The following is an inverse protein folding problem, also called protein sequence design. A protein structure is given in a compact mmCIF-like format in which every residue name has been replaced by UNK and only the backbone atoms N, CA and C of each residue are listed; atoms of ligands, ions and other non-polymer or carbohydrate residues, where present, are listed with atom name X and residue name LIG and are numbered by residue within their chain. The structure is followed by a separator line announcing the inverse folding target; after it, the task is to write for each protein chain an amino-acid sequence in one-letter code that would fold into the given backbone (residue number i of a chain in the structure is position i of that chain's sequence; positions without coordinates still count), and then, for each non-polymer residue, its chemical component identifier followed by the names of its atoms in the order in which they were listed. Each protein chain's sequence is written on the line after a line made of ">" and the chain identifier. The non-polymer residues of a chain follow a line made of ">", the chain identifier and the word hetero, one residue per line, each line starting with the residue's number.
data_IF_054502676732
#
_entry.id   IF_054502676732
#
_cell.length_a   1.000
_cell.length_b   1.000
_cell.length_c   1.000
_cell.angle_alpha   90.00
_cell.angle_beta   90.00
_cell.angle_gamma   90.00
#
_symmetry.space_group_name_H-M   'P 1'
#
loop_
_entity.id
_entity.type
_entity.pdbx_description
1 polymer ?
#
# COMPACT_ATOMS: atom_id res chain seq x y z
N UNK A 1 16.69 9.65 21.81
CA UNK A 1 16.38 8.56 22.87
C UNK A 1 15.66 7.59 21.85
N UNK A 2 16.96 6.46 21.83
CA UNK A 2 16.82 5.26 21.13
C UNK A 2 15.37 4.16 22.00
N UNK A 3 14.57 4.25 21.18
CA UNK A 3 12.93 3.23 21.85
C UNK A 3 13.59 1.71 21.30
N UNK A 4 13.91 1.41 22.56
CA UNK A 4 14.38 -0.36 22.43
C UNK A 4 13.20 -0.48 22.08
N UNK A 5 12.65 -1.10 20.97
CA UNK A 5 11.34 -1.95 20.69
C UNK A 5 11.78 -3.60 21.52
N UNK A 6 11.21 -3.79 23.31
CA UNK A 6 11.75 -4.91 23.44
C UNK A 6 9.93 -5.60 22.51
N UNK A 7 10.25 -6.58 21.97
CA UNK A 7 9.50 -7.53 21.14
C UNK A 7 8.61 -8.44 22.34
N UNK A 8 7.68 -7.56 22.50
CA UNK A 8 6.61 -8.23 23.00
C UNK A 8 6.28 -9.41 21.86
N UNK A 9 6.67 -11.19 21.97
CA UNK A 9 6.29 -12.21 21.42
C UNK A 9 5.09 -12.61 22.33
N UNK A 10 3.59 -11.83 21.74
CA UNK A 10 2.70 -12.45 22.13
C UNK A 10 2.06 -13.02 20.96
N UNK A 11 2.14 -14.58 21.34
CA UNK A 11 1.16 -15.62 20.52
C UNK A 11 0.03 -15.21 20.10
N UNK A 12 -0.20 -14.67 19.01
CA UNK A 12 -1.30 -14.13 18.52
C UNK A 12 -1.79 -15.63 17.41
N UNK A 13 -2.69 -16.23 17.53
CA UNK A 13 -2.86 -17.43 16.72
C UNK A 13 -3.09 -17.05 15.48
N UNK A 14 -2.43 -17.93 14.66
CA UNK A 14 -2.03 -18.32 13.16
C UNK A 14 -3.07 -16.95 12.31
N UNK A 15 -3.01 -15.77 12.71
CA UNK A 15 -4.18 -15.14 11.61
C UNK A 15 -3.89 -13.49 11.78
N UNK A 16 -3.03 -13.08 12.91
CA UNK A 16 -3.14 -11.95 13.41
C UNK A 16 -1.19 -10.99 12.39
N UNK A 17 -1.94 -10.24 12.08
CA UNK A 17 -0.46 -10.08 11.05
C UNK A 17 -0.03 -8.34 12.37
N UNK A 18 1.39 -8.93 12.88
CA UNK A 18 1.95 -7.84 13.63
C UNK A 18 2.32 -6.57 12.82
N UNK A 19 2.22 -5.20 13.62
CA UNK A 19 2.69 -3.87 12.89
C UNK A 19 3.43 -3.83 13.85
N UNK A 20 4.67 -2.81 13.15
CA UNK A 20 5.56 -2.24 14.42
C UNK A 20 5.42 -0.63 13.73
N UNK A 21 4.42 -0.36 14.89
CA UNK A 21 4.03 1.26 14.93
C UNK A 21 5.09 2.12 15.00
N UNK A 22 6.49 1.94 15.22
CA UNK A 22 7.62 2.61 15.40
C UNK A 22 8.42 2.64 13.85
N UNK A 23 8.47 1.66 13.26
CA UNK A 23 8.40 1.33 11.76
C UNK A 23 7.47 2.52 10.41
N UNK A 24 6.35 2.38 10.76
CA UNK A 24 5.22 2.75 10.14
C UNK A 24 5.39 4.35 10.77
N UNK A 25 5.66 4.44 11.69
CA UNK A 25 5.99 6.13 12.03
C UNK A 25 6.81 6.65 11.00
N UNK A 26 8.26 5.95 11.61
CA UNK A 26 9.12 6.59 10.43
C UNK A 26 9.07 6.69 9.46
N UNK A 27 8.49 5.82 8.91
CA UNK A 27 7.73 6.09 6.97
C UNK A 27 7.07 6.88 6.64
N UNK A 28 6.14 7.41 7.97
CA UNK A 28 5.36 8.33 7.78
C UNK A 28 5.59 9.87 7.56
N UNK A 29 7.14 10.27 8.64
CA UNK A 29 7.88 10.95 8.62
C UNK A 29 9.00 11.39 7.21
N UNK A 30 9.10 10.42 6.20
CA UNK A 30 9.39 10.90 5.06
C UNK A 30 8.39 11.47 3.73
N UNK A 31 6.85 11.23 4.02
CA UNK A 31 6.11 11.62 3.45
C UNK A 31 5.87 13.19 3.03
N UNK A 32 5.96 13.76 1.70
CA UNK A 32 6.22 14.98 1.63
C UNK A 32 4.98 15.48 2.10
N UNK A 33 4.70 16.67 3.06
CA UNK A 33 3.59 17.31 3.28
C UNK A 33 3.59 18.86 2.41
N UNK A 34 2.36 19.13 1.59
CA UNK A 34 2.62 19.55 0.29
C UNK A 34 1.26 21.10 0.86
N UNK A 35 1.05 20.78 2.13
CA UNK A 35 0.22 21.89 2.90
C UNK A 35 1.03 23.01 3.04
N UNK A 36 0.49 24.33 2.44
CA UNK A 36 0.82 25.62 2.97
C UNK A 36 1.30 25.78 4.56
N UNK A 37 2.69 26.70 4.90
CA UNK A 37 3.02 26.86 6.16
C UNK A 37 1.57 26.99 7.38
N UNK A 38 0.97 28.14 6.97
CA UNK A 38 -0.23 28.78 7.79
C UNK A 38 -1.04 27.18 7.76
N UNK A 39 -1.31 26.12 7.31
CA UNK A 39 -2.04 25.31 7.00
C UNK A 39 -1.59 23.79 8.30
N UNK A 40 -0.72 24.31 8.75
CA UNK A 40 -0.02 23.14 9.44
C UNK A 40 0.32 22.90 11.38
N UNK A 41 -1.08 22.79 11.34
CA UNK A 41 -1.23 23.05 12.77
C UNK A 41 -0.59 21.70 13.70
N UNK A 42 -0.89 20.47 12.67
CA UNK A 42 -0.15 19.21 13.20
C UNK A 42 0.55 18.76 12.02
N UNK A 43 1.50 17.97 12.41
CA UNK A 43 2.63 17.40 11.55
C UNK A 43 2.04 16.11 10.71
N UNK A 44 1.98 16.01 9.12
CA UNK A 44 1.40 15.29 8.10
C UNK A 44 1.95 13.74 8.60
N UNK A 45 2.65 13.04 9.99
CA UNK A 45 3.27 12.12 10.14
C UNK A 45 2.04 11.95 10.93
N UNK A 46 1.84 12.84 11.88
CA UNK A 46 0.71 12.77 13.01
C UNK A 46 -0.56 12.62 12.55
N UNK A 47 -1.02 13.36 11.84
CA UNK A 47 -1.96 13.18 10.87
C UNK A 47 -2.52 11.57 10.62
N UNK A 48 -1.23 11.47 9.51
CA UNK A 48 -1.16 10.02 9.01
C UNK A 48 -1.47 8.80 10.06
N UNK A 49 -0.65 9.19 11.11
CA UNK A 49 -0.87 8.11 11.93
C UNK A 49 -1.61 7.72 12.86
N UNK A 50 -2.67 8.38 12.92
CA UNK A 50 -4.61 8.87 13.69
C UNK A 50 -4.86 8.06 12.67
N UNK A 51 -4.74 7.91 11.11
CA UNK A 51 -5.68 7.67 9.95
C UNK A 51 -5.07 6.02 10.21
N UNK A 52 -4.13 5.79 10.39
CA UNK A 52 -3.36 4.05 10.34
C UNK A 52 -4.06 3.20 11.33
N UNK A 53 -4.13 4.17 12.64
CA UNK A 53 -4.39 3.29 13.59
C UNK A 53 -6.19 3.39 13.80
N UNK A 54 -6.91 4.25 13.38
CA UNK A 54 -8.03 4.49 13.55
C UNK A 54 -8.69 2.80 12.67
N UNK A 55 -7.93 3.00 11.15
CA UNK A 55 -8.07 2.05 10.16
C UNK A 55 -7.89 0.87 10.83
N UNK A 56 -7.02 0.50 11.67
CA UNK A 56 -6.54 -0.66 12.02
C UNK A 56 -7.86 -1.11 13.08
N UNK A 57 -8.17 -0.31 13.75
CA UNK A 57 -9.44 -0.45 14.74
C UNK A 57 -10.61 -0.33 13.82
N UNK A 58 -10.80 -0.51 12.07
CA UNK A 58 -11.95 -0.54 11.62
C UNK A 58 -12.98 0.65 11.64
N UNK A 59 -12.32 1.73 11.24
CA UNK A 59 -12.59 2.90 10.72
C UNK A 59 -12.38 3.24 9.36
N UNK A 60 -13.28 3.03 8.74
CA UNK A 60 -13.03 3.38 6.93
C UNK A 60 -13.11 4.69 6.32
N UNK A 61 -14.10 5.46 7.45
CA UNK A 61 -14.84 7.17 7.09
C UNK A 61 -13.65 8.37 7.38
N UNK A 62 -13.34 8.90 7.24
CA UNK A 62 -13.10 10.34 7.74
C UNK A 62 -13.76 10.51 8.70
N UNK A 63 -15.59 10.25 9.13
CA UNK A 63 -15.86 10.96 10.09
C UNK A 63 -16.14 9.77 11.31
N UNK A 64 -15.81 8.74 11.13
CA UNK A 64 -15.30 7.73 12.32
C UNK A 64 -13.59 7.94 12.56
N UNK A 65 -12.86 8.34 11.83
CA UNK A 65 -11.20 8.61 11.83
C UNK A 65 -11.37 9.68 12.90
N UNK A 66 -12.43 10.47 12.58
CA UNK A 66 -12.06 12.52 13.39
C UNK A 66 -12.79 11.68 15.01
N UNK A 67 -13.93 10.94 15.21
CA UNK A 67 -14.25 10.12 16.43
C UNK A 67 -13.51 9.20 17.06
N UNK A 68 -13.00 8.81 16.48
CA UNK A 68 -12.00 7.93 17.16
C UNK A 68 -10.76 8.15 17.90
N UNK A 69 -10.40 9.06 16.93
CA UNK A 69 -9.21 10.35 17.10
C UNK A 69 -8.95 11.15 18.65
N UNK A 70 -10.73 11.35 18.59
CA UNK A 70 -11.26 12.43 19.80
C UNK A 70 -11.37 11.25 20.94
N UNK A 71 -12.21 10.30 20.87
CA UNK A 71 -11.97 9.22 22.18
C UNK A 71 -10.57 8.95 22.55
N UNK A 72 -9.56 8.53 21.62
CA UNK A 72 -8.51 8.12 21.50
C UNK A 72 -7.46 9.47 22.16
N UNK A 73 -7.61 10.38 21.99
CA UNK A 73 -7.07 11.66 22.48
C UNK A 73 -6.21 11.42 23.49
N UNK A 74 -6.10 11.57 24.14
CA UNK A 74 -5.45 11.18 25.97
C UNK A 74 -4.10 10.25 25.19
N UNK A 75 -4.42 9.14 25.02
CA UNK A 75 -3.53 8.08 24.57
C UNK A 75 -2.79 8.05 22.89
N UNK A 76 -3.27 8.74 22.57
CA UNK A 76 -2.58 9.77 21.14
C UNK A 76 -1.31 10.89 21.42
N UNK A 77 -2.01 11.55 22.43
CA UNK A 77 -1.03 12.51 22.95
C UNK A 77 0.41 12.26 23.57
N UNK A 78 -0.27 11.04 24.78
CA UNK A 78 1.04 10.76 25.77
C UNK A 78 1.97 9.37 24.45
N UNK A 79 1.09 8.89 23.75
CA UNK A 79 1.98 8.11 22.47
C UNK A 79 3.03 8.87 21.53
N UNK A 80 2.38 9.51 21.03
CA UNK A 80 3.07 10.40 20.09
C UNK A 80 3.86 11.64 20.71
N UNK A 81 3.78 11.74 22.35
CA UNK A 81 3.93 13.01 23.19
C UNK A 81 3.76 14.83 22.41
N UNK A 82 2.78 14.58 22.19
CA UNK A 82 1.99 15.79 21.15
C UNK A 82 2.15 16.99 22.40
N UNK A 83 2.44 17.74 21.98
CA UNK A 83 2.30 19.17 22.36
C UNK A 83 0.95 19.76 22.77
N UNK A 84 -0.02 19.48 22.11
CA UNK A 84 -1.60 20.19 22.43
C UNK A 84 -2.30 19.04 22.25
N UNK A 85 -3.24 18.55 23.09
CA UNK A 85 -4.28 17.87 23.66
C UNK A 85 -5.46 17.29 22.35
N UNK A 86 -5.41 18.67 21.84
CA UNK A 86 -6.89 18.87 20.65
C UNK A 86 -6.39 17.66 19.62
N UNK A 87 -6.92 17.04 18.84
CA UNK A 87 -7.09 16.12 17.62
C UNK A 87 -7.42 16.97 16.59
N UNK A 88 -7.13 16.78 15.29
CA UNK A 88 -7.00 17.45 14.31
C UNK A 88 -9.38 16.90 14.25
N UNK A 89 -9.53 17.81 13.51
CA UNK A 89 -10.88 18.06 12.85
C UNK A 89 -11.16 17.18 11.79
N UNK A 90 -12.79 16.78 11.41
CA UNK A 90 -13.01 16.12 10.37
C UNK A 90 -12.09 16.23 8.96
N UNK A 91 -12.60 18.13 9.08
CA UNK A 91 -11.91 18.59 7.91
C UNK A 91 -10.63 18.77 7.40
N UNK A 92 -9.38 18.28 8.52
CA UNK A 92 -8.07 18.33 8.48
C UNK A 92 -7.96 16.56 7.97
N UNK A 93 -8.25 15.92 8.48
CA UNK A 93 -8.53 14.34 7.97
C UNK A 93 -9.22 14.24 6.32
N UNK A 94 -10.26 14.41 6.10
CA UNK A 94 -10.79 14.59 4.81
C UNK A 94 -9.94 15.55 3.55
N UNK A 95 -9.41 16.80 3.58
CA UNK A 95 -7.98 17.54 3.13
C UNK A 95 -6.90 16.92 3.08
N UNK A 96 -6.70 15.52 4.55
CA UNK A 96 -5.25 15.18 4.19
C UNK A 96 -5.54 13.68 3.21
N UNK A 97 -6.43 13.16 3.18
CA UNK A 97 -6.61 11.41 2.55
C UNK A 97 -6.98 12.44 0.78
N UNK A 98 -7.44 13.59 0.73
CA UNK A 98 -8.03 13.89 -1.09
C UNK A 98 -6.79 14.65 -1.41
N UNK A 99 -5.95 15.79 -0.68
CA UNK A 99 -5.20 16.49 -1.47
C UNK A 99 -3.57 16.29 -1.12
N UNK A 100 -3.57 15.85 0.00
CA UNK A 100 -2.74 16.45 1.19
C UNK A 100 -1.13 15.39 0.97
N UNK A 101 -1.85 14.01 1.37
CA UNK A 101 -1.06 12.63 1.21
C UNK A 101 -1.03 12.47 -0.46
N UNK A 102 0.65 11.97 -0.74
CA UNK A 102 0.43 11.37 -1.77
C UNK A 102 0.83 10.46 -2.22
N UNK A 103 -0.12 9.43 -2.81
CA UNK A 103 -0.73 8.25 -2.84
C UNK A 103 0.93 7.74 -3.34
N UNK A 104 1.08 7.57 -4.27
CA UNK A 104 2.41 7.17 -4.79
C UNK A 104 3.48 6.62 -3.63
N UNK A 105 3.55 8.10 -2.42
CA UNK A 105 4.15 7.78 -1.61
C UNK A 105 4.31 6.85 -0.45
N UNK A 106 3.07 6.79 -0.31
CA UNK A 106 2.22 6.23 1.23
C UNK A 106 2.10 4.85 0.82
N UNK A 107 2.22 4.49 -0.63
CA UNK A 107 2.19 2.84 -1.28
C UNK A 107 3.47 2.88 -1.18
N UNK A 108 4.76 3.30 -1.54
CA UNK A 108 5.96 2.69 -1.86
C UNK A 108 6.26 3.00 -0.29
N UNK A 109 6.25 3.76 0.78
CA UNK A 109 6.21 3.48 1.98
C UNK A 109 5.49 1.79 2.59
N UNK A 110 4.40 2.11 2.30
CA UNK A 110 3.81 0.31 2.98
C UNK A 110 4.53 -0.53 2.07
N UNK A 111 5.07 -0.48 0.90
CA UNK A 111 5.21 -1.39 -0.03
C UNK A 111 6.69 -2.09 0.99
N UNK A 112 6.96 -1.13 1.11
CA UNK A 112 8.97 -0.91 1.90
C UNK A 112 8.70 -1.64 3.33
N UNK A 113 7.38 -1.49 4.06
CA UNK A 113 7.60 -2.02 4.75
C UNK A 113 6.66 -3.21 5.27
N UNK A 114 6.26 -3.90 3.55
CA UNK A 114 5.35 -4.84 4.05
C UNK A 114 7.08 -5.87 3.04
N UNK A 115 7.74 -5.41 2.68
CA UNK A 115 8.88 -5.97 2.13
C UNK A 115 10.40 -6.54 3.47
N UNK A 116 9.70 -5.93 4.19
CA UNK A 116 10.29 -6.52 5.59
C UNK A 116 10.29 -8.17 6.38
N UNK A 117 11.17 -8.50 6.42
CA UNK A 117 10.97 -9.80 7.03
C UNK A 117 11.37 -10.73 6.00
N UNK A 118 10.11 -12.38 6.03
CA UNK A 118 10.53 -13.16 5.48
C UNK A 118 9.79 -13.03 4.00
N UNK A 119 10.09 -13.45 3.25
CA UNK A 119 8.94 -13.77 1.96
C UNK A 119 8.95 -15.49 1.73
N UNK A 120 7.76 -15.40 1.21
CA UNK A 120 7.56 -16.98 0.23
C UNK A 120 8.08 -16.68 -1.23
N UNK A 121 8.15 -17.88 -1.82
CA UNK A 121 8.69 -17.99 -3.08
C UNK A 121 8.12 -17.61 -4.20
N UNK A 122 6.54 -17.56 -3.80
CA UNK A 122 5.47 -17.06 -5.11
C UNK A 122 4.90 -15.85 -5.11
N UNK A 123 4.91 -15.31 -6.12
CA UNK A 123 4.37 -13.71 -6.03
C UNK A 123 3.18 -13.60 -7.05
N UNK A 124 2.07 -13.05 -6.64
CA UNK A 124 0.88 -12.90 -7.85
C UNK A 124 0.83 -11.54 -8.07
N UNK A 125 1.22 -11.71 -9.57
CA UNK A 125 0.91 -9.96 -10.01
C UNK A 125 -0.73 -10.13 -10.73
N UNK A 126 -1.47 -8.97 -9.91
CA UNK A 126 -2.97 -9.61 -10.01
C UNK A 126 -4.24 -7.89 -9.92
N UNK A 127 -4.16 -7.46 -11.12
CA UNK A 127 -5.02 -6.03 -10.74
C UNK A 127 -6.44 -6.34 -10.59
N UNK A 128 -6.67 -5.24 -9.40
CA UNK A 128 -8.19 -5.17 -8.94
C UNK A 128 -8.80 -3.57 -9.07
N UNK A 129 -10.07 -3.57 -9.36
CA UNK A 129 -11.07 -2.50 -9.72
C UNK A 129 -10.82 -2.20 -7.76
N UNK A 130 -10.72 -0.85 -7.28
CA UNK A 130 -10.85 -0.38 -6.53
C UNK A 130 -12.71 0.24 -6.17
N UNK A 131 -13.24 -0.78 -4.95
CA UNK A 131 -14.71 -0.40 -5.10
C UNK A 131 -14.76 0.78 -4.22
N UNK A 132 -15.82 1.37 -4.71
CA UNK A 132 -16.46 2.33 -3.95
C UNK A 132 -16.01 3.58 -4.10
N UNK A 133 -14.62 3.65 -5.17
CA UNK A 133 -14.13 4.77 -5.93
C UNK A 133 -15.36 5.06 -6.80
N UNK A 134 -16.33 6.20 -7.10
CA UNK A 134 -16.62 6.72 -8.24
C UNK A 134 -16.54 8.20 -8.42
N UNK A 135 -15.95 8.75 -9.12
CA UNK A 135 -16.00 10.06 -9.67
C UNK A 135 -17.44 10.81 -10.37
N UNK A 136 -18.27 11.99 -9.35
CA UNK A 136 -19.08 12.07 -9.67
C UNK A 136 -20.32 12.27 -10.88
N UNK A 137 -18.87 12.09 -11.63
CA UNK A 137 -19.07 12.86 -13.15
C UNK A 137 -18.61 11.71 -13.96
N UNK A 138 -18.75 10.25 -13.50
CA UNK A 138 -18.38 9.48 -14.84
C UNK A 138 -18.68 7.89 -13.69
N UNK A 139 -19.89 7.38 -14.15
CA UNK A 139 -20.32 6.26 -13.53
C UNK A 139 -19.73 5.60 -13.59
N UNK A 140 -18.90 4.99 -14.88
CA UNK A 140 -18.54 3.73 -15.92
C UNK A 140 -16.86 3.62 -14.98
N UNK A 141 -16.28 4.94 -14.97
CA UNK A 141 -15.07 4.80 -14.67
C UNK A 141 -14.70 4.32 -13.42
N UNK A 142 -13.49 3.48 -12.78
CA UNK A 142 -13.37 2.51 -11.75
C UNK A 142 -11.60 2.82 -11.43
N UNK A 143 -11.37 3.42 -9.87
CA UNK A 143 -9.76 3.09 -10.34
C UNK A 143 -9.41 1.45 -10.07
N UNK A 144 -8.02 1.36 -11.51
CA UNK A 144 -7.76 -0.22 -10.90
C UNK A 144 -6.42 0.48 -10.18
N UNK A 145 -6.32 -0.87 -9.27
CA UNK A 145 -4.61 -1.03 -8.60
C UNK A 145 -4.42 -2.41 -9.18
N UNK A 146 -3.01 -2.43 -9.73
CA UNK A 146 -2.19 -3.40 -9.90
C UNK A 146 -1.13 -4.25 -8.65
N UNK A 147 -1.36 -4.94 -8.35
CA UNK A 147 -0.68 -5.52 -7.39
C UNK A 147 0.40 -6.67 -7.02
N UNK A 148 1.35 -6.69 -6.61
CA UNK A 148 2.12 -7.92 -6.42
C UNK A 148 2.36 -8.55 -5.71
N UNK A 149 1.73 -9.07 -5.39
CA UNK A 149 1.29 -9.84 -3.46
C UNK A 149 2.14 -11.39 -3.81
N UNK A 150 2.84 -11.55 -2.04
CA UNK A 150 3.62 -12.64 -1.32
C UNK A 150 2.25 -13.66 -0.86
N UNK A 151 2.20 -14.80 -1.86
CA UNK A 151 1.37 -15.64 -1.73
C UNK A 151 1.44 -16.37 -0.24
N UNK A 152 2.12 -16.48 0.09
CA UNK A 152 2.34 -17.57 1.52
C UNK A 152 2.41 -16.08 2.26
N UNK A 153 3.15 -15.36 2.48
CA UNK A 153 3.28 -14.27 3.82
C UNK A 153 1.67 -13.51 3.51
N UNK A 154 1.18 -13.54 2.47
CA UNK A 154 -0.41 -13.17 2.23
C UNK A 154 0.08 -11.48 2.32
N UNK A 155 0.94 -10.90 1.99
CA UNK A 155 1.22 -9.33 2.21
C UNK A 155 1.37 -8.63 0.32
N UNK A 156 1.00 -7.35 0.14
CA UNK A 156 1.20 -6.70 -0.48
C UNK A 156 2.34 -5.79 -0.88
N UNK A 157 3.31 -6.94 -1.76
CA UNK A 157 4.55 -6.38 -1.76
C UNK A 157 4.76 -4.67 -2.39
N UNK A 158 3.66 -4.87 -3.51
CA UNK A 158 3.80 -3.24 -4.00
C UNK A 158 2.47 -2.64 -4.76
N UNK A 159 2.27 -1.97 -5.01
CA UNK A 159 1.02 -1.27 -5.55
C UNK A 159 1.23 -0.01 -6.88
N UNK A 160 0.53 -0.42 -7.70
CA UNK A 160 0.67 0.86 -8.59
C UNK A 160 -0.69 0.92 -9.12
N UNK A 161 -1.57 2.62 -8.93
CA UNK A 161 -2.22 2.82 -9.90
C UNK A 161 -2.09 2.69 -11.34
N UNK A 162 -3.29 2.11 -11.94
CA UNK A 162 -3.64 2.22 -13.56
C UNK A 162 -4.49 3.26 -13.63
N UNK A 163 -4.35 4.25 -14.65
CA UNK A 163 -4.97 5.47 -14.84
C UNK A 163 -5.72 5.06 -15.88
N UNK A 164 -6.73 5.94 -16.30
CA UNK A 164 -7.99 5.31 -17.03
C UNK A 164 -7.29 5.33 -18.74
N UNK A 165 -6.43 6.21 -19.02
CA UNK A 165 -5.53 5.69 -20.40
C UNK A 165 -4.54 4.67 -20.38
N UNK A 166 -4.52 4.25 -19.44
CA UNK A 166 -3.51 3.04 -19.51
C UNK A 166 -4.08 1.42 -18.96
N UNK A 167 -3.11 0.72 -19.33
CA UNK A 167 -3.37 -0.74 -19.16
C UNK A 167 -2.90 -1.56 -18.15
N UNK A 168 -2.98 -2.39 -17.45
CA UNK A 168 -2.35 -3.42 -16.61
C UNK A 168 -0.94 -4.09 -17.08
N UNK A 169 -0.90 -4.04 -18.70
CA UNK A 169 -0.27 -4.84 -19.33
C UNK A 169 1.30 -3.80 -18.98
N UNK A 170 0.66 -2.11 -19.31
CA UNK A 170 1.98 -1.37 -19.26
C UNK A 170 2.27 -0.94 -17.76
N UNK A 171 1.80 -1.06 -16.83
CA UNK A 171 2.03 -0.88 -15.35
C UNK A 171 2.79 -2.52 -14.63
N UNK A 172 2.75 -3.05 -14.81
CA UNK A 172 2.86 -4.04 -14.49
C UNK A 172 4.53 -4.09 -14.45
N UNK A 173 5.35 -3.66 -15.26
CA UNK A 173 6.59 -3.71 -14.97
C UNK A 173 7.30 -2.72 -13.33
N UNK A 174 6.25 -1.42 -13.84
CA UNK A 174 6.38 -0.24 -12.40
C UNK A 174 6.24 -1.43 -11.77
N UNK A 175 5.03 -1.96 -11.56
CA UNK A 175 4.74 -2.69 -9.98
C UNK A 175 5.83 -3.59 -9.50
N UNK A 176 6.72 -4.69 -10.40
CA UNK A 176 8.07 -5.53 -10.12
C UNK A 176 9.50 -4.88 -9.93
N UNK A 177 9.11 -3.23 -10.34
CA UNK A 177 10.43 -2.32 -10.06
C UNK A 177 10.85 -2.12 -8.86
N UNK A 178 10.24 -1.90 -7.84
CA UNK A 178 9.99 -2.11 -6.26
C UNK A 178 10.13 -3.40 -5.67
N UNK A 179 9.89 -4.40 -6.06
CA UNK A 179 9.85 -5.94 -5.45
C UNK A 179 11.30 -6.26 -5.68
N UNK A 180 12.19 -6.88 -4.74
CA UNK A 180 12.82 -8.35 -4.67
C UNK A 180 12.50 -9.13 -5.13
N UNK A 181 12.99 -9.78 -6.67
CA UNK A 181 12.25 -11.11 -7.36
C UNK A 181 13.22 -12.11 -7.11
N UNK A 182 14.55 -11.78 -7.03
CA UNK A 182 15.29 -12.92 -7.20
C UNK A 182 15.05 -13.72 -6.68
N UNK A 183 15.26 -15.27 -7.41
CA UNK A 183 15.04 -16.77 -6.99
C UNK A 183 13.35 -16.56 -6.72
N UNK A 184 12.79 -15.88 -7.10
CA UNK A 184 10.83 -15.92 -7.06
C UNK A 184 10.06 -16.20 -7.72
N UNK A 185 9.26 -16.96 -7.67
CA UNK A 185 8.16 -17.47 -9.32
C UNK A 185 7.03 -16.22 -9.42
N UNK A 186 7.13 -15.72 -10.47
CA UNK A 186 5.75 -14.64 -10.37
C UNK A 186 4.77 -15.20 -11.17
N UNK A 187 3.30 -15.32 -10.58
CA UNK A 187 2.18 -15.56 -11.57
C UNK A 187 1.56 -14.58 -11.99
N UNK A 188 0.95 -14.82 -13.31
CA UNK A 188 -0.23 -13.41 -13.24
C UNK A 188 -0.98 -14.14 -14.41
N UNK A 189 -2.44 -13.48 -14.50
CA UNK A 189 -3.27 -13.69 -15.77
C UNK A 189 -2.32 -13.49 -17.26
N UNK A 190 -3.40 -14.51 -17.88
CA UNK A 190 -2.63 -14.46 -19.48
C UNK A 190 -2.72 -13.27 -20.17
N UNK A 191 -2.96 -12.33 -19.95
CA UNK A 191 -3.14 -10.71 -20.37
C UNK A 191 -1.43 -10.43 -19.92
N UNK A 192 -0.92 -10.88 -18.77
CA UNK A 192 0.33 -10.35 -18.40
C UNK A 192 1.40 -11.32 -19.51
N UNK A 193 1.09 -12.20 -20.75
CA UNK A 193 1.58 -13.12 -21.04
C UNK A 193 2.57 -12.14 -22.04
N UNK A 194 3.63 -11.65 -21.46
CA UNK A 194 4.30 -10.36 -22.80
C UNK A 194 5.98 -10.77 -22.45
N UNK A 195 6.31 -10.44 -23.44
CA UNK A 195 7.90 -11.00 -23.74
C UNK A 195 8.56 -9.58 -23.11
N UNK A 196 8.13 -8.50 -22.92
CA UNK A 196 8.76 -7.41 -22.28
C UNK A 196 8.97 -7.81 -20.58
N UNK A 197 7.49 -7.62 -20.21
CA UNK A 197 7.41 -8.46 -18.69
C UNK A 197 8.25 -9.77 -18.60
N UNK A 198 8.27 -10.65 -19.41
CA UNK A 198 8.91 -11.78 -19.16
C UNK A 198 10.67 -11.60 -19.19
N UNK A 199 10.87 -11.05 -20.06
CA UNK A 199 12.73 -10.62 -19.92
C UNK A 199 12.92 -9.72 -18.47
N UNK A 200 12.06 -9.03 -18.00
CA UNK A 200 12.36 -8.30 -16.77
C UNK A 200 12.57 -9.03 -15.95
N UNK A 201 11.52 -10.07 -15.87
CA UNK A 201 11.39 -11.28 -14.56
C UNK A 201 12.56 -11.90 -14.97
N UNK A 202 13.13 -12.38 -15.80
CA UNK A 202 14.62 -13.27 -15.98
C UNK A 202 15.82 -11.90 -15.90
N UNK A 203 15.56 -11.09 -15.93
CA UNK A 203 17.14 -9.91 -15.79
C UNK A 203 17.01 -10.02 -14.47
N UNK A 204 16.12 -9.37 -13.64
CA UNK A 204 16.00 -9.40 -11.83
C UNK A 204 15.83 -11.14 -11.06
N UNK A 205 16.81 -11.76 -12.02
CA UNK A 205 17.03 -13.25 -11.55
C UNK A 205 15.98 -13.89 -11.11
N UNK A 206 14.48 -13.63 -11.54
CA UNK A 206 13.02 -14.43 -10.91
C UNK A 206 13.11 -15.37 -12.19
N UNK A 207 12.06 -16.29 -11.90
CA UNK A 207 11.22 -17.29 -12.71
C UNK A 207 9.51 -16.69 -12.86
N UNK A 208 8.96 -17.25 -13.96
CA UNK A 208 7.45 -16.87 -13.82
C UNK A 208 6.67 -18.03 -14.49
N UNK A 209 5.62 -17.80 -14.19
CA UNK A 209 4.55 -18.81 -14.78
C UNK A 209 3.47 -18.07 -15.02
N UNK A 210 3.32 -17.96 -16.37
CA UNK A 210 1.70 -16.91 -17.17
C UNK A 210 1.33 -18.04 -18.08
N UNK A 211 -0.17 -18.27 -17.74
CA UNK A 211 -1.19 -18.56 -18.56
C UNK A 211 -1.04 -18.16 -20.38
N UNK A 212 -1.06 -19.05 -21.19
CA UNK A 212 -0.89 -19.12 -22.43
C UNK A 212 -2.41 -19.17 -22.77
N UNK A 213 -3.02 -17.80 -23.91
CA UNK A 213 -4.75 -18.09 -24.07
C UNK A 213 -4.35 -17.66 -25.60
N UNK A 214 -5.49 -17.86 -26.41
CA UNK A 214 -5.70 -17.37 -27.49
C UNK A 214 -5.08 -15.62 -27.96
N UNK A 215 -5.01 -14.96 -27.05
CA UNK A 215 -4.54 -13.42 -26.88
C UNK A 215 -2.56 -13.51 -27.28
N UNK A 216 -2.13 -14.71 -27.12
CA UNK A 216 -0.86 -14.95 -27.95
C UNK A 216 -0.98 -16.08 -28.95
N UNK A 217 -1.76 -16.09 -30.10
CA UNK A 217 -2.00 -16.72 -30.87
C UNK A 217 -0.94 -17.76 -31.46
N UNK A 218 -0.04 -16.85 -31.49
CA UNK A 218 1.99 -17.47 -31.91
C UNK A 218 2.58 -18.49 -31.15
N UNK A 219 2.16 -18.09 -30.19
CA UNK A 219 2.52 -18.79 -28.71
C UNK A 219 1.89 -20.23 -28.36
N UNK A 220 0.74 -19.95 -28.54
CA UNK A 220 -0.19 -21.04 -27.97
C UNK A 220 -0.50 -21.77 -28.76
N UNK A 221 0.02 -21.76 -30.30
CA UNK A 221 0.19 -22.62 -31.82
C UNK A 221 1.29 -23.07 -31.33
N UNK A 222 2.55 -23.07 -31.03
CA UNK A 222 3.99 -23.69 -30.43
C UNK A 222 4.13 -24.63 -29.21
N UNK A 223 2.87 -24.39 -27.98
CA UNK A 223 2.79 -25.63 -27.17
C UNK A 223 2.11 -26.42 -27.62
#
# INVERSE_FOLDING_TARGET
>A
MHYSASRVKQDYGATGVLYDLGSVYEGLCKITDKRKARGKLYRIETIMMIIVLAKLSGEDKPSGIAEWGKHHGKEIVELMQLKKPQMPSLNTYRRTLADVACQAEVERMVGKYNQQGEHGEVYALDGKAVRGMRKKDDEEWREYMLSVYDVEQRKVLSQVEVGRKENEITKAPKALEWVEISQKVVTADAMHTQKALSAQIVRQGGDYIFPVKENQASLYKNI
#
